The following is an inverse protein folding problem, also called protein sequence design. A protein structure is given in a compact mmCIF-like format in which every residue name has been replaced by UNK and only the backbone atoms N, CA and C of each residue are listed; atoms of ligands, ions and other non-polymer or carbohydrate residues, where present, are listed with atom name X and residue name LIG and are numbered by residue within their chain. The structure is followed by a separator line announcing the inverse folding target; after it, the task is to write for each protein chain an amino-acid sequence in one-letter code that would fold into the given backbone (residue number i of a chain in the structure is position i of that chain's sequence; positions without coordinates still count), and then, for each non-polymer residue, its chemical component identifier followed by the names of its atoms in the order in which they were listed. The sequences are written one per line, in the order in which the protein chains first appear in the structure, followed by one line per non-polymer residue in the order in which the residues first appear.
data_IF_028379198175
#
_entry.id   IF_028379198175
#
_cell.length_a   1.000
_cell.length_b   1.000
_cell.length_c   1.000
_cell.angle_alpha   90.00
_cell.angle_beta   90.00
_cell.angle_gamma   90.00
#
_symmetry.space_group_name_H-M   'P 1'
#
loop_
_entity.id
_entity.type
_entity.pdbx_description
1 polymer ?
#
# COMPACT_ATOMS: atom_id res chain seq x y z
N UNK A 1 7.21 41.55 -61.42
CA UNK A 1 7.90 40.38 -61.29
C UNK A 1 6.83 39.59 -61.41
N UNK A 2 6.86 38.62 -62.41
CA UNK A 2 5.89 37.57 -63.34
C UNK A 2 5.99 36.40 -62.77
N UNK A 3 4.73 36.21 -62.41
CA UNK A 3 4.31 34.37 -61.83
C UNK A 3 4.53 33.74 -62.90
N UNK A 4 5.49 32.10 -62.41
CA UNK A 4 5.38 31.26 -63.51
C UNK A 4 4.07 30.18 -63.57
N UNK A 5 3.85 29.53 -64.79
CA UNK A 5 2.64 28.86 -64.70
C UNK A 5 2.74 27.25 -64.39
N UNK A 6 1.55 26.67 -63.78
CA UNK A 6 1.99 24.75 -63.04
C UNK A 6 1.34 24.71 -64.61
N UNK A 7 1.70 22.83 -64.51
CA UNK A 7 1.79 21.77 -66.05
C UNK A 7 0.62 21.12 -65.51
N UNK A 8 0.00 21.35 -66.36
CA UNK A 8 -1.17 19.85 -66.28
C UNK A 8 -0.36 18.30 -66.49
N UNK A 9 -0.93 17.69 -65.55
CA UNK A 9 -0.54 16.37 -65.62
C UNK A 9 -1.77 15.76 -66.08
N UNK A 10 -1.70 14.69 -67.07
CA UNK A 10 -2.75 13.82 -67.88
C UNK A 10 -2.98 12.53 -66.79
N UNK A 11 -4.44 12.07 -66.59
CA UNK A 11 -5.02 11.24 -66.19
C UNK A 11 -5.04 9.90 -66.72
N UNK A 12 -3.87 9.22 -66.46
CA UNK A 12 -3.59 7.37 -67.52
C UNK A 12 -4.62 6.68 -66.64
N UNK A 13 -5.66 6.25 -67.61
CA UNK A 13 -6.76 4.89 -67.22
C UNK A 13 -5.95 4.34 -67.89
N UNK A 14 -5.92 3.08 -66.31
CA UNK A 14 -5.27 1.59 -66.86
C UNK A 14 -6.32 1.30 -66.58
N UNK A 15 -7.03 -0.11 -67.32
CA UNK A 15 -7.96 -0.86 -67.31
C UNK A 15 -7.85 -2.24 -66.35
N UNK A 16 -8.53 -2.68 -65.52
CA UNK A 16 -8.87 -3.31 -64.34
C UNK A 16 -9.26 -5.07 -65.21
N UNK A 17 -9.03 -5.70 -65.66
CA UNK A 17 -9.51 -7.33 -65.72
C UNK A 17 -10.19 -7.20 -64.62
N UNK A 18 -11.85 -7.53 -65.10
CA UNK A 18 -12.53 -8.62 -63.98
C UNK A 18 -12.17 -10.05 -64.63
N UNK A 19 -12.04 -10.45 -62.92
CA UNK A 19 -12.01 -11.76 -62.86
C UNK A 19 -11.14 -12.44 -61.89
N UNK A 20 -11.00 -11.75 -60.37
CA UNK A 20 -10.35 -12.55 -59.16
C UNK A 20 -11.18 -12.23 -58.01
N UNK A 21 -12.45 -12.04 -57.66
CA UNK A 21 -12.95 -12.55 -56.73
C UNK A 21 -14.23 -13.96 -56.01
N UNK A 22 -13.23 -14.30 -55.45
CA UNK A 22 -13.82 -15.71 -54.98
C UNK A 22 -12.99 -16.30 -54.01
N UNK A 23 -11.76 -16.35 -53.66
CA UNK A 23 -10.46 -16.78 -53.30
C UNK A 23 -10.15 -16.53 -51.82
N UNK A 24 -10.26 -15.06 -51.03
CA UNK A 24 -9.75 -14.49 -50.32
C UNK A 24 -10.19 -13.95 -49.09
N UNK A 25 -11.80 -14.83 -49.04
CA UNK A 25 -12.62 -14.27 -47.83
C UNK A 25 -12.80 -15.62 -46.79
N UNK A 26 -11.85 -16.27 -47.37
CA UNK A 26 -12.20 -17.73 -46.42
C UNK A 26 -11.04 -17.66 -45.35
N UNK A 27 -10.04 -16.82 -45.49
CA UNK A 27 -8.69 -17.11 -44.76
C UNK A 27 -8.42 -15.78 -43.69
N UNK A 28 -9.41 -14.59 -43.29
CA UNK A 28 -9.28 -13.31 -42.08
C UNK A 28 -9.77 -14.04 -41.59
N UNK A 29 -10.93 -15.00 -41.05
CA UNK A 29 -11.44 -15.12 -39.68
C UNK A 29 -10.79 -16.26 -38.95
N UNK A 30 -9.77 -16.32 -38.68
CA UNK A 30 -9.26 -17.20 -37.45
C UNK A 30 -7.96 -16.78 -37.03
N UNK A 31 -7.79 -15.10 -36.60
CA UNK A 31 -6.74 -14.75 -35.85
C UNK A 31 -7.34 -13.44 -35.25
N UNK A 32 -8.22 -13.36 -34.71
CA UNK A 32 -9.23 -12.43 -33.74
C UNK A 32 -9.73 -13.21 -32.22
N UNK A 33 -8.70 -14.32 -32.29
CA UNK A 33 -8.91 -14.91 -30.31
C UNK A 33 -7.89 -14.20 -29.99
N UNK A 34 -7.75 -12.97 -29.39
CA UNK A 34 -6.54 -12.48 -28.88
C UNK A 34 -6.93 -13.00 -27.30
N UNK A 35 -5.54 -12.90 -27.13
CA UNK A 35 -4.94 -13.46 -25.69
C UNK A 35 -6.11 -11.93 -24.71
N UNK A 36 -7.38 -12.50 -24.43
CA UNK A 36 -7.69 -11.43 -23.07
C UNK A 36 -6.98 -12.34 -22.01
N UNK A 37 -7.10 -11.27 -21.17
CA UNK A 37 -6.64 -11.91 -19.30
C UNK A 37 -6.89 -12.79 -19.48
N UNK A 38 -6.59 -14.26 -18.87
CA UNK A 38 -7.09 -15.05 -18.20
C UNK A 38 -7.48 -14.19 -16.90
N UNK A 39 -9.37 -14.29 -16.75
CA UNK A 39 -9.46 -14.23 -14.96
C UNK A 39 -9.39 -15.67 -14.29
N UNK A 40 -8.12 -15.33 -13.57
CA UNK A 40 -7.99 -16.66 -12.66
C UNK A 40 -9.26 -16.67 -11.52
N UNK A 41 -9.80 -17.62 -11.78
CA UNK A 41 -11.24 -18.27 -9.91
C UNK A 41 -11.18 -17.77 -9.56
N UNK A 42 -10.04 -16.91 -8.92
CA UNK A 42 -9.77 -16.22 -7.13
C UNK A 42 -10.32 -14.99 -7.54
N UNK A 43 -10.36 -14.54 -8.26
CA UNK A 43 -10.67 -12.85 -8.05
C UNK A 43 -9.14 -11.77 -8.19
N UNK A 44 -7.79 -12.69 -7.85
CA UNK A 44 -7.02 -11.84 -7.24
C UNK A 44 -6.30 -11.38 -8.76
N UNK A 45 -6.29 -10.20 -9.31
CA UNK A 45 -5.72 -9.66 -10.17
C UNK A 45 -3.82 -9.76 -9.72
N UNK A 46 -3.27 -10.75 -10.21
CA UNK A 46 -1.83 -11.22 -9.95
C UNK A 46 -1.05 -9.99 -10.31
N UNK A 47 -0.51 -8.74 -9.44
CA UNK A 47 0.50 -7.98 -10.01
C UNK A 47 1.62 -8.47 -11.09
N UNK A 48 1.90 -8.18 -11.86
CA UNK A 48 2.77 -8.24 -12.76
C UNK A 48 4.14 -7.90 -11.71
N UNK A 49 5.33 -8.19 -12.40
CA UNK A 49 6.90 -7.54 -11.53
C UNK A 49 6.50 -6.18 -11.91
N UNK A 50 6.68 -5.42 -10.62
CA UNK A 50 7.02 -4.46 -10.48
C UNK A 50 5.75 -3.59 -10.33
N UNK A 51 4.40 -4.52 -10.48
CA UNK A 51 3.47 -3.27 -10.04
C UNK A 51 3.06 -3.24 -8.69
N UNK A 52 3.08 -2.07 -7.98
CA UNK A 52 2.65 -1.89 -6.49
C UNK A 52 0.93 -2.48 -6.33
N UNK A 53 1.32 -2.86 -5.84
CA UNK A 53 -0.39 -3.72 -5.39
C UNK A 53 -1.20 -2.77 -3.70
N UNK A 54 -2.00 -2.61 -4.05
CA UNK A 54 -2.74 -1.42 -3.49
C UNK A 54 -3.51 -2.74 -2.88
N UNK A 55 -3.75 -2.58 -1.06
CA UNK A 55 -4.73 -3.16 0.11
C UNK A 55 -5.89 -3.10 -0.62
N UNK A 56 -6.94 -4.11 -0.41
CA UNK A 56 -8.09 -4.17 0.30
C UNK A 56 -8.41 -4.56 1.75
N UNK A 57 -8.68 -3.52 2.43
CA UNK A 57 -9.29 -3.66 3.23
C UNK A 57 -10.46 -3.90 4.08
N UNK A 58 -11.78 -3.42 2.56
CA UNK A 58 -13.06 -3.23 2.80
C UNK A 58 -13.80 -4.01 2.19
N UNK A 59 -14.60 -5.20 2.69
CA UNK A 59 -15.88 -6.12 2.45
C UNK A 59 -16.68 -5.25 1.31
N UNK A 60 -16.43 -5.40 0.20
CA UNK A 60 -17.68 -5.08 -0.88
C UNK A 60 -19.30 -5.45 -0.92
N UNK A 61 -19.12 -6.47 0.05
CA UNK A 61 -20.76 -6.63 0.29
C UNK A 61 -21.10 -6.06 1.28
N UNK A 62 -20.59 -5.66 2.05
CA UNK A 62 -20.94 -5.25 3.60
C UNK A 62 -20.79 -3.63 3.57
N UNK A 63 -20.82 -2.68 2.80
CA UNK A 63 -21.02 -1.26 2.75
C UNK A 63 -21.83 -0.92 3.92
N UNK A 64 -21.11 0.04 4.59
CA UNK A 64 -22.03 0.69 5.96
C UNK A 64 -22.69 1.63 4.83
N UNK A 65 -24.08 1.90 5.77
CA UNK A 65 -25.20 2.62 5.40
C UNK A 65 -24.22 4.10 5.85
N UNK A 66 -24.88 5.26 4.79
CA UNK A 66 -24.22 6.72 4.71
C UNK A 66 -25.17 7.22 6.37
N UNK A 67 -24.24 7.87 7.98
CA UNK A 67 -24.79 7.97 8.85
C UNK A 67 -25.26 9.21 8.69
N UNK A 68 -26.01 10.06 9.37
CA UNK A 68 -26.97 11.33 9.48
C UNK A 68 -25.88 11.74 10.46
N UNK A 69 -25.34 13.04 9.86
CA UNK A 69 -24.15 14.16 10.05
C UNK A 69 -25.21 15.02 10.19
N UNK A 70 -26.19 15.49 10.44
CA UNK A 70 -27.08 16.81 10.36
C UNK A 70 -26.38 17.78 11.89
N UNK A 71 -25.85 17.26 12.42
CA UNK A 71 -24.99 18.00 13.90
C UNK A 71 -23.60 18.16 13.43
N UNK A 72 -22.96 17.17 12.79
CA UNK A 72 -21.70 17.74 12.37
C UNK A 72 -21.26 18.55 11.68
N UNK A 73 -20.55 19.54 12.49
CA UNK A 73 -20.22 20.69 11.13
C UNK A 73 -18.69 21.16 10.88
N UNK A 74 -18.12 20.02 11.66
CA UNK A 74 -16.62 19.95 11.89
C UNK A 74 -15.83 18.38 12.61
N UNK A 75 -15.31 18.08 11.78
CA UNK A 75 -14.28 17.00 12.36
C UNK A 75 -13.29 17.59 12.30
N UNK A 76 -12.47 17.72 14.42
CA UNK A 76 -11.18 17.94 13.92
C UNK A 76 -10.35 16.69 14.58
N UNK A 77 -9.30 16.42 13.30
CA UNK A 77 -8.02 15.77 13.12
C UNK A 77 -7.47 16.40 14.30
N UNK A 78 -6.39 14.99 14.78
CA UNK A 78 -5.22 15.33 15.44
C UNK A 78 -4.24 14.36 15.22
N UNK A 79 -2.99 14.96 14.82
CA UNK A 79 -1.83 13.69 14.07
C UNK A 79 -0.59 14.61 14.92
N UNK A 80 0.57 13.86 14.55
CA UNK A 80 2.13 14.60 14.55
C UNK A 80 2.33 14.70 13.44
N UNK A 81 3.80 15.07 13.18
CA UNK A 81 4.04 15.40 11.86
C UNK A 81 5.67 14.68 11.78
N UNK A 82 6.18 13.42 12.09
CA UNK A 82 7.51 13.26 12.59
C UNK A 82 7.54 11.94 12.02
N UNK A 83 6.13 11.33 11.05
CA UNK A 83 6.62 10.28 10.45
C UNK A 83 6.30 9.78 9.22
N UNK A 84 7.14 10.30 8.40
CA UNK A 84 6.69 10.00 6.87
C UNK A 84 6.86 8.59 6.48
N UNK A 85 5.69 8.00 5.59
CA UNK A 85 5.06 8.70 4.25
C UNK A 85 3.67 8.83 4.99
N UNK A 86 3.42 8.46 5.92
CA UNK A 86 2.46 8.76 6.73
C UNK A 86 1.73 9.70 7.42
N UNK A 87 2.36 10.57 8.32
CA UNK A 87 1.64 11.64 8.53
C UNK A 87 3.34 12.25 8.84
N UNK A 88 3.47 14.19 8.31
CA UNK A 88 4.78 15.05 8.16
C UNK A 88 4.37 16.24 7.63
N UNK A 89 5.21 16.68 8.61
CA UNK A 89 4.93 18.48 7.95
C UNK A 89 5.59 18.66 6.61
N UNK A 90 5.15 19.08 5.75
CA UNK A 90 5.67 19.26 4.10
C UNK A 90 6.37 20.92 4.54
N UNK A 91 7.30 20.86 2.62
CA UNK A 91 7.68 21.91 2.89
C UNK A 91 7.40 23.27 3.38
N UNK A 92 5.79 23.47 3.29
CA UNK A 92 5.44 24.76 3.74
C UNK A 92 5.50 25.18 5.43
N UNK A 93 5.67 23.84 6.15
CA UNK A 93 5.51 23.59 7.43
C UNK A 93 3.96 22.69 7.59
N UNK A 94 3.15 22.51 6.67
CA UNK A 94 1.70 21.93 6.81
C UNK A 94 1.88 20.28 6.76
N UNK A 95 0.74 19.97 7.94
CA UNK A 95 0.53 18.79 8.10
C UNK A 95 0.39 18.17 6.65
N UNK A 96 1.00 17.02 6.10
CA UNK A 96 0.89 16.13 5.10
C UNK A 96 1.20 14.80 5.50
N UNK A 97 0.64 13.69 4.29
CA UNK A 97 1.53 12.15 4.32
C UNK A 97 -0.02 11.57 4.36
N UNK A 98 0.06 10.47 4.11
CA UNK A 98 -1.27 9.26 3.76
C UNK A 98 -2.24 9.26 4.31
N UNK A 99 -1.96 9.61 5.71
CA UNK A 99 -2.97 8.82 6.81
C UNK A 99 -3.71 10.78 6.99
N UNK A 100 -2.84 12.22 6.65
CA UNK A 100 -3.68 13.46 6.68
C UNK A 100 -4.19 13.53 5.13
N UNK A 101 -3.79 13.19 3.99
CA UNK A 101 -4.67 13.19 2.52
C UNK A 101 -5.94 12.14 2.89
N UNK A 102 -5.54 11.07 3.44
CA UNK A 102 -7.08 10.00 3.46
C UNK A 102 -8.42 10.75 4.33
N UNK A 103 -7.80 11.29 5.04
CA UNK A 103 -8.00 12.07 6.74
C UNK A 103 -9.56 13.16 5.73
N UNK A 104 -8.68 14.22 4.63
CA UNK A 104 -9.05 14.94 4.13
C UNK A 104 -9.93 14.54 3.25
N UNK A 105 -9.85 13.54 2.48
CA UNK A 105 -10.70 12.82 1.07
C UNK A 105 -11.49 12.17 1.85
N UNK A 106 -11.92 11.28 3.50
CA UNK A 106 -13.06 10.70 4.03
C UNK A 106 -13.78 12.19 4.04
N UNK A 107 -13.49 13.14 4.27
CA UNK A 107 -14.02 14.59 4.63
C UNK A 107 -14.81 15.13 3.32
N UNK A 108 -14.33 15.39 2.31
CA UNK A 108 -14.94 15.28 1.19
C UNK A 108 -15.99 14.34 1.22
N UNK A 109 -15.99 13.51 1.14
CA UNK A 109 -16.61 12.25 0.88
C UNK A 109 -18.12 12.33 1.30
N UNK A 110 -17.85 12.71 3.03
CA UNK A 110 -18.78 13.27 3.56
C UNK A 110 -19.94 14.46 3.46
N UNK A 111 -18.73 15.30 2.70
CA UNK A 111 -19.37 16.76 2.80
C UNK A 111 -19.19 17.75 4.35
N UNK A 112 -18.55 17.28 4.96
CA UNK A 112 -17.96 18.32 6.76
C UNK A 112 -16.50 18.42 6.30
N UNK A 113 -16.89 19.61 7.27
CA UNK A 113 -15.54 20.58 7.06
C UNK A 113 -14.65 19.92 7.72
N UNK A 114 -13.33 19.69 7.75
CA UNK A 114 -11.96 18.76 8.34
C UNK A 114 -11.34 20.23 9.29
N UNK A 115 -10.74 19.73 10.47
CA UNK A 115 -8.86 20.61 10.81
C UNK A 115 -8.11 19.66 10.74
N UNK A 116 -7.20 19.84 10.55
CA UNK A 116 -5.78 18.98 11.27
C UNK A 116 -5.53 19.27 11.88
N UNK A 117 -4.84 19.28 13.53
CA UNK A 117 -3.73 19.80 14.20
C UNK A 117 -2.70 18.90 14.49
N UNK A 118 -1.81 19.56 14.46
CA UNK A 118 -0.51 19.02 15.08
C UNK A 118 -0.90 18.82 16.46
N UNK A 119 0.07 17.52 16.78
CA UNK A 119 0.17 18.09 18.25
C UNK A 119 1.53 16.84 18.49
N UNK A 120 2.26 16.35 19.36
CA UNK A 120 2.79 15.64 20.01
C UNK A 120 2.47 13.96 19.64
N UNK A 121 3.44 13.32 19.41
CA UNK A 121 2.45 11.74 19.63
C UNK A 121 2.20 11.54 20.50
N UNK A 122 3.26 11.79 21.39
CA UNK A 122 3.11 11.44 23.23
C UNK A 122 1.67 11.76 23.61
N UNK A 123 1.46 12.71 23.15
CA UNK A 123 0.00 13.73 24.11
C UNK A 123 -1.00 13.09 23.18
N UNK A 124 -1.27 12.34 21.94
CA UNK A 124 -2.68 12.35 21.05
C UNK A 124 -3.62 11.56 21.63
N UNK A 125 -3.35 10.61 22.43
CA UNK A 125 -4.62 9.96 23.02
C UNK A 125 -4.98 10.62 24.34
N UNK A 126 -4.54 11.52 25.30
CA UNK A 126 -4.88 12.28 26.11
C UNK A 126 -5.41 13.46 25.84
N UNK A 127 -5.07 13.96 24.48
CA UNK A 127 -5.63 15.11 23.72
C UNK A 127 -6.96 14.62 23.13
N UNK A 128 -7.28 13.44 22.43
CA UNK A 128 -8.41 13.02 22.33
C UNK A 128 -9.51 12.63 23.42
N UNK A 129 -8.85 11.40 24.44
CA UNK A 129 -9.59 11.67 25.91
C UNK A 129 -10.47 13.42 26.68
N UNK A 130 -9.60 14.14 26.24
CA UNK A 130 -9.97 15.09 26.51
C UNK A 130 -10.52 16.29 25.48
N UNK A 131 -10.99 15.61 24.71
CA UNK A 131 -11.79 15.83 23.61
C UNK A 131 -11.03 17.54 22.80
N UNK A 132 -9.70 17.79 23.02
CA UNK A 132 -9.58 18.89 22.39
C UNK A 132 -9.08 18.54 20.59
N UNK A 133 -9.72 17.41 20.53
CA UNK A 133 -10.13 16.92 18.43
C UNK A 133 -11.03 15.21 18.86
N UNK A 134 -11.61 15.23 18.16
CA UNK A 134 -12.20 14.18 17.51
C UNK A 134 -12.00 13.08 17.28
N UNK A 135 -10.84 12.74 16.11
CA UNK A 135 -10.14 11.69 15.70
C UNK A 135 -9.02 11.83 15.65
N UNK A 136 -8.02 10.96 15.88
CA UNK A 136 -6.42 10.84 15.61
C UNK A 136 -6.57 10.22 14.22
N UNK A 137 -5.75 10.79 13.41
CA UNK A 137 -4.64 10.28 12.03
C UNK A 137 -3.57 10.06 11.76
N UNK A 138 -2.91 9.08 13.12
CA UNK A 138 -1.82 8.88 12.80
C UNK A 138 -1.47 7.61 13.15
N UNK A 139 0.11 6.94 12.82
CA UNK A 139 0.37 5.65 12.77
C UNK A 139 0.67 4.57 14.09
N UNK A 140 -1.06 5.06 14.87
CA UNK A 140 -0.54 4.03 15.84
C UNK A 140 -0.81 2.77 15.87
N UNK A 141 -1.00 1.48 16.53
CA UNK A 141 -1.04 0.31 16.08
C UNK A 141 -2.33 -0.22 16.53
N UNK A 142 -3.51 -0.91 15.89
CA UNK A 142 -4.52 -1.16 16.44
C UNK A 142 -3.87 -2.16 17.54
N UNK A 143 -4.25 -2.15 18.77
CA UNK A 143 -3.69 -3.42 20.20
C UNK A 143 -4.68 -3.37 20.49
N UNK A 144 -4.82 -4.43 21.37
CA UNK A 144 -6.09 -4.77 22.24
C UNK A 144 -6.01 -3.50 23.53
N UNK A 145 -4.78 -3.22 24.15
CA UNK A 145 -4.90 -2.34 24.92
C UNK A 145 -5.68 -0.60 24.14
N UNK A 146 -5.54 -0.39 23.30
CA UNK A 146 -5.87 0.77 22.13
C UNK A 146 -7.74 0.81 22.46
N UNK A 147 -7.97 -0.67 22.04
CA UNK A 147 -9.89 -1.37 22.05
C UNK A 147 -10.04 -0.76 23.64
N UNK A 148 -9.56 -1.29 24.23
CA UNK A 148 -9.97 -1.16 25.57
C UNK A 148 -10.20 0.71 25.83
N UNK A 149 -9.54 1.68 25.61
CA UNK A 149 -9.51 2.74 25.82
C UNK A 149 -10.87 3.73 25.16
N UNK A 150 -10.42 3.42 23.53
CA UNK A 150 -10.75 3.91 22.34
C UNK A 150 -11.47 2.47 20.91
N UNK A 151 -12.36 3.77 20.33
CA UNK A 151 -12.58 3.10 18.81
C UNK A 151 -11.99 2.94 18.14
N UNK A 152 -11.86 2.38 17.25
CA UNK A 152 -10.94 2.07 15.87
C UNK A 152 -12.00 2.20 14.97
N UNK A 153 -11.90 2.51 13.57
CA UNK A 153 -12.76 2.62 12.33
C UNK A 153 -11.59 1.07 11.83
N UNK A 154 -12.26 0.63 10.55
CA UNK A 154 -11.66 -0.19 9.91
C UNK A 154 -10.18 0.11 9.56
N UNK A 155 -9.16 -0.96 9.53
CA UNK A 155 -7.94 -0.62 9.21
C UNK A 155 -7.57 0.21 7.49
N UNK A 156 -7.12 1.42 7.84
CA UNK A 156 -7.01 1.32 6.03
C UNK A 156 -5.66 1.25 5.72
N UNK A 157 -4.33 0.90 6.98
CA UNK A 157 -2.78 1.20 6.49
C UNK A 157 -2.83 -0.77 7.14
N UNK A 158 -1.84 -1.08 6.49
CA UNK A 158 -0.94 -2.55 7.34
C UNK A 158 0.52 -2.60 6.49
N UNK A 159 1.49 -3.14 7.02
CA UNK A 159 2.63 -3.12 6.82
C UNK A 159 2.92 -4.54 6.87
N UNK A 160 3.05 -5.38 5.82
CA UNK A 160 3.10 -7.36 6.08
C UNK A 160 5.12 -7.08 6.50
N UNK A 161 4.99 -7.92 7.61
CA UNK A 161 6.25 -8.71 7.99
C UNK A 161 7.07 -9.06 6.47
N UNK A 162 8.45 -8.98 5.81
CA UNK A 162 8.77 -9.32 4.94
C UNK A 162 10.15 -10.24 4.45
N UNK A 163 10.45 -11.29 3.85
CA UNK A 163 12.20 -11.63 3.98
C UNK A 163 12.41 -11.04 2.87
N UNK A 164 14.04 -10.61 2.92
CA UNK A 164 14.63 -10.37 2.17
C UNK A 164 15.74 -11.47 1.96
N UNK A 165 16.62 -11.69 1.03
CA UNK A 165 17.57 -12.26 0.50
C UNK A 165 18.69 -11.50 -0.29
N UNK A 166 19.96 -12.01 -0.15
CA UNK A 166 20.80 -11.57 -1.57
C UNK A 166 20.18 -11.85 -3.38
N UNK A 167 20.39 -11.01 -3.99
CA UNK A 167 19.82 -11.43 -5.25
C UNK A 167 20.05 -12.18 -6.35
N UNK A 168 21.80 -12.56 -5.96
CA UNK A 168 22.46 -13.38 -6.91
C UNK A 168 22.62 -14.64 -5.85
N UNK A 169 21.99 -15.14 -5.23
CA UNK A 169 21.71 -16.03 -4.43
C UNK A 169 21.12 -17.34 -4.89
N UNK A 170 20.83 -18.41 -4.55
CA UNK A 170 19.81 -19.80 -4.63
C UNK A 170 19.71 -20.26 -3.13
N UNK A 171 19.17 -19.13 -2.69
CA UNK A 171 18.59 -19.42 -1.81
C UNK A 171 16.98 -19.90 -1.87
N UNK A 172 16.27 -19.93 -1.37
CA UNK A 172 15.48 -21.29 -1.26
C UNK A 172 14.43 -20.30 -0.49
N UNK A 173 12.83 -20.18 -1.39
CA UNK A 173 11.82 -19.38 -0.31
C UNK A 173 11.39 -19.91 1.36
N UNK A 174 11.17 -19.08 1.66
CA UNK A 174 11.00 -18.94 3.54
C UNK A 174 10.25 -19.82 3.70
N UNK A 175 10.18 -21.62 4.16
CA UNK A 175 9.64 -22.36 5.09
C UNK A 175 10.21 -22.93 6.00
N UNK A 176 9.37 -23.77 7.04
CA UNK A 176 10.20 -23.76 8.00
C UNK A 176 11.23 -25.00 7.64
N UNK A 177 11.08 -25.80 6.74
CA UNK A 177 11.88 -26.81 6.29
C UNK A 177 13.51 -25.89 5.76
N UNK A 178 13.08 -24.80 4.84
CA UNK A 178 14.14 -24.54 4.29
C UNK A 178 14.88 -23.29 4.98
N UNK A 179 14.11 -23.17 5.80
CA UNK A 179 15.48 -22.29 6.74
C UNK A 179 15.81 -23.29 8.23
N UNK A 180 15.71 -24.43 8.13
CA UNK A 180 16.68 -25.03 9.57
C UNK A 180 18.14 -24.54 8.80
N UNK A 181 18.66 -24.62 10.22
CA UNK A 181 20.38 -23.87 10.61
C UNK A 181 20.82 -22.69 9.34
N UNK A 182 19.30 -21.92 8.75
CA UNK A 182 19.86 -20.82 7.96
C UNK A 182 19.99 -19.40 9.09
N UNK A 183 20.42 -19.03 8.68
CA UNK A 183 20.79 -17.29 10.08
C UNK A 183 20.05 -16.44 9.59
N UNK A 184 18.73 -16.05 10.09
CA UNK A 184 17.83 -15.15 9.70
C UNK A 184 18.00 -13.60 10.37
N UNK A 185 18.46 -12.25 10.05
CA UNK A 185 18.56 -11.08 11.43
C UNK A 185 17.11 -11.00 11.39
N UNK A 186 17.14 -10.32 12.73
CA UNK A 186 15.97 -9.56 12.94
C UNK A 186 16.29 -8.14 14.14
N UNK A 187 15.96 -7.12 14.03
CA UNK A 187 15.94 -6.03 15.33
C UNK A 187 15.82 -7.01 16.64
N UNK A 188 16.33 -6.64 17.64
CA UNK A 188 16.47 -7.21 18.69
C UNK A 188 15.15 -7.05 19.87
N UNK A 189 14.10 -7.36 20.21
CA UNK A 189 13.33 -7.37 20.81
C UNK A 189 12.16 -6.94 20.46
N UNK A 190 11.91 -7.27 19.01
CA UNK A 190 10.98 -7.05 17.88
C UNK A 190 9.87 -8.26 17.78
N UNK A 191 8.52 -7.73 17.23
CA UNK A 191 7.69 -8.58 17.07
C UNK A 191 8.12 -9.80 15.54
N UNK A 192 8.80 -8.86 14.95
CA UNK A 192 9.41 -10.10 13.67
C UNK A 192 10.32 -11.19 14.05
N UNK A 193 11.65 -11.01 15.45
CA UNK A 193 11.91 -11.62 16.12
C UNK A 193 11.38 -12.81 16.87
N UNK A 194 10.10 -12.09 17.19
CA UNK A 194 8.99 -13.32 18.07
C UNK A 194 8.27 -13.94 17.27
N UNK A 195 8.22 -13.68 16.08
CA UNK A 195 7.12 -14.29 14.98
C UNK A 195 8.01 -15.53 14.25
N UNK A 196 9.38 -15.14 14.20
CA UNK A 196 10.86 -15.93 13.81
C UNK A 196 10.68 -17.10 14.25
N UNK A 197 10.98 -17.05 15.64
CA UNK A 197 11.09 -18.54 16.91
C UNK A 197 9.88 -19.17 17.24
N UNK A 198 8.78 -18.50 16.75
CA UNK A 198 7.77 -19.36 17.07
C UNK A 198 7.16 -20.31 15.42
N UNK A 199 7.64 -19.66 14.52
CA UNK A 199 7.02 -20.04 13.15
C UNK A 199 8.41 -20.36 12.48
N UNK A 200 9.18 -19.93 12.73
CA UNK A 200 10.65 -21.02 12.24
C UNK A 200 11.36 -21.44 13.09
N UNK A 201 11.10 -22.50 14.02
CA UNK A 201 12.24 -22.88 15.12
C UNK A 201 13.31 -23.09 14.42
N UNK A 202 13.75 -23.94 13.15
CA UNK A 202 14.55 -23.85 13.13
C UNK A 202 15.62 -23.27 12.42
N UNK A 203 15.34 -21.91 11.90
CA UNK A 203 16.18 -21.05 12.05
C UNK A 203 16.93 -20.51 13.09
N UNK A 204 18.22 -20.04 12.41
CA UNK A 204 19.29 -19.33 13.43
C UNK A 204 18.62 -17.84 13.61
N UNK A 205 18.40 -17.55 14.90
CA UNK A 205 18.24 -15.68 14.74
C UNK A 205 19.13 -15.00 15.22
N UNK A 206 19.29 -14.26 14.36
CA UNK A 206 20.32 -12.96 14.49
C UNK A 206 20.29 -11.63 14.64
N UNK A 207 20.29 -11.44 15.86
CA UNK A 207 19.55 -9.95 16.61
C UNK A 207 20.61 -8.85 16.15
N UNK A 208 19.77 -7.97 15.84
CA UNK A 208 21.03 -6.41 15.62
C UNK A 208 19.78 -5.22 16.71
N UNK A 209 20.96 -4.78 16.98
CA UNK A 209 20.17 -3.34 17.69
C UNK A 209 19.21 -2.56 17.23
N UNK A 210 19.48 -2.20 15.84
CA UNK A 210 18.57 -1.59 14.45
C UNK A 210 18.45 -2.40 13.32
N UNK A 211 17.37 -2.21 12.35
CA UNK A 211 17.18 -2.67 11.00
C UNK A 211 18.55 -2.33 9.98
N UNK A 212 19.30 -1.44 10.04
CA UNK A 212 20.56 -0.81 9.18
C UNK A 212 21.50 -1.67 9.77
N UNK A 213 21.61 -2.26 11.02
CA UNK A 213 22.88 -3.04 10.88
C UNK A 213 22.59 -4.37 10.51
N UNK A 214 21.28 -4.65 10.30
CA UNK A 214 20.63 -6.38 10.17
C UNK A 214 20.63 -5.86 8.74
N UNK A 215 20.44 -5.06 7.58
CA UNK A 215 20.87 -4.58 6.32
C UNK A 215 21.76 -4.68 5.84
N UNK A 216 23.37 -4.46 6.80
CA UNK A 216 24.37 -4.37 6.35
C UNK A 216 24.31 -5.53 6.83
N UNK A 217 24.54 -6.37 7.91
CA UNK A 217 24.50 -7.57 7.61
C UNK A 217 24.56 -8.98 6.40
N UNK A 218 23.14 -8.61 5.90
CA UNK A 218 22.46 -9.36 4.76
C UNK A 218 23.40 -8.60 3.25
N UNK A 219 23.82 -7.67 3.38
CA UNK A 219 25.06 -6.85 2.54
C UNK A 219 26.18 -7.54 2.33
N UNK A 220 26.97 -7.61 4.01
CA UNK A 220 27.81 -8.61 3.92
C UNK A 220 28.07 -9.79 4.08
N UNK A 221 27.09 -10.76 3.98
CA UNK A 221 26.45 -12.11 4.18
C UNK A 221 26.90 -12.88 5.25
N UNK A 222 26.97 -11.92 6.23
CA UNK A 222 27.06 -12.48 7.77
C UNK A 222 25.76 -13.04 8.31
N UNK A 223 24.62 -12.87 7.08
CA UNK A 223 23.17 -13.11 7.74
C UNK A 223 22.45 -13.99 6.11
N UNK A 224 21.99 -14.76 6.19
CA UNK A 224 21.25 -15.79 4.78
C UNK A 224 20.10 -14.53 4.64
N UNK A 225 19.13 -13.90 5.40
CA UNK A 225 18.06 -13.13 5.31
C UNK A 225 18.12 -11.97 6.15
N UNK A 226 17.03 -11.67 5.97
CA UNK A 226 16.23 -10.66 6.66
C UNK A 226 15.10 -10.37 7.50
N UNK A 227 14.27 -10.54 8.42
CA UNK A 227 13.04 -10.58 8.49
C UNK A 227 12.55 -9.13 9.17
N UNK A 228 12.07 -8.58 8.52
CA UNK A 228 11.83 -7.00 9.30
C UNK A 228 10.23 -6.50 8.38
N UNK A 229 10.12 -5.20 8.79
CA UNK A 229 8.77 -4.46 8.12
C UNK A 229 8.68 -4.70 6.65
N UNK A 230 7.50 -4.84 5.55
CA UNK A 230 7.69 -4.93 4.28
C UNK A 230 7.99 -3.09 4.02
N UNK A 231 7.43 -2.29 4.48
CA UNK A 231 8.00 -1.30 3.80
C UNK A 231 9.01 -0.43 3.98
N UNK A 232 9.56 -0.24 5.59
CA UNK A 232 11.03 -0.30 5.93
C UNK A 232 11.88 -1.22 4.44
N UNK A 233 11.81 -2.43 4.85
CA UNK A 233 12.65 -3.00 3.75
C UNK A 233 12.37 -2.32 2.17
N UNK A 234 11.08 -2.35 2.19
CA UNK A 234 10.95 -1.83 0.19
C UNK A 234 11.66 -0.25 0.01
N UNK A 235 11.53 0.28 1.01
CA UNK A 235 12.55 1.58 0.56
C UNK A 235 14.12 1.89 0.92
N UNK A 236 14.83 0.18 1.62
CA UNK A 236 15.79 0.38 1.77
C UNK A 236 15.90 -0.53 0.58
N UNK A 237 15.59 -1.26 0.13
CA UNK A 237 15.73 -2.16 -1.59
C UNK A 237 15.72 -1.23 -2.84
N UNK A 238 15.57 -0.26 -2.31
CA UNK A 238 15.29 0.97 -3.48
C UNK A 238 16.01 2.30 -3.15
N UNK A 239 16.40 2.46 -2.49
CA UNK A 239 17.31 3.38 -1.92
C UNK A 239 18.51 2.97 -2.61
N UNK A 240 19.79 3.85 -2.32
CA UNK A 240 21.14 3.82 -2.86
C UNK A 240 21.64 2.76 -2.09
N UNK A 241 21.83 2.54 -0.42
CA UNK A 241 21.92 1.72 0.79
C UNK A 241 22.07 0.58 0.23
N UNK A 242 21.12 0.12 -0.31
CA UNK A 242 21.07 -1.78 -0.90
C UNK A 242 21.62 -2.04 -1.94
N UNK A 243 22.36 -0.74 -2.72
CA UNK A 243 23.09 -0.93 -3.60
C UNK A 243 22.55 -2.41 -4.50
N UNK A 244 21.30 -2.20 -5.05
CA UNK A 244 20.88 -3.45 -5.36
C UNK A 244 21.45 -5.16 -5.59
N UNK A 245 21.80 -4.88 -3.95
CA UNK A 245 22.44 -6.29 -3.84
C UNK A 245 21.31 -7.58 -3.50
N UNK A 246 19.74 -7.14 -3.14
CA UNK A 246 19.16 -8.14 -2.38
C UNK A 246 17.38 -7.51 -3.04
N UNK A 247 16.46 -8.88 -2.92
CA UNK A 247 15.15 -8.77 -3.03
C UNK A 247 14.43 -9.20 -1.80
N UNK A 248 13.23 -9.13 -1.88
CA UNK A 248 12.12 -9.59 -1.06
C UNK A 248 11.97 -11.23 -2.00
N UNK A 249 11.45 -12.10 -0.84
CA UNK A 249 11.58 -13.43 -1.25
C UNK A 249 10.61 -13.82 -0.33
N UNK A 250 9.72 -14.77 -0.80
CA UNK A 250 8.68 -15.29 -0.19
C UNK A 250 7.65 -14.39 -0.21
N UNK A 251 6.31 -14.75 0.33
CA UNK A 251 4.69 -14.19 0.85
C UNK A 251 5.14 -13.61 1.78
N UNK A 252 3.34 -12.32 1.89
CA UNK A 252 4.12 -11.30 3.10
C UNK A 252 3.33 -12.10 4.13
N UNK A 253 4.15 -11.79 5.12
CA UNK A 253 3.42 -12.19 6.97
C UNK A 253 2.32 -11.25 7.28
N UNK A 254 0.64 -11.53 7.61
CA UNK A 254 0.59 -10.55 8.13
C UNK A 254 -0.37 -11.17 9.52
N UNK A 255 -0.05 -11.84 10.02
CA UNK A 255 -0.32 -12.49 11.24
C UNK A 255 -0.61 -11.22 12.40
N UNK A 256 -2.01 -10.97 12.59
CA UNK A 256 -2.36 -9.91 13.59
C UNK A 256 -1.93 -9.94 15.55
N UNK A 257 -1.86 -10.91 15.78
CA UNK A 257 -1.14 -11.30 16.50
C UNK A 257 0.32 -10.81 17.50
N UNK A 258 1.07 -10.70 16.22
CA UNK A 258 2.48 -10.67 16.11
C UNK A 258 2.42 -8.91 15.38
N UNK A 259 1.86 -8.73 14.38
CA UNK A 259 2.10 -7.20 13.87
C UNK A 259 1.30 -6.16 13.62
N UNK A 260 0.08 -6.66 14.79
CA UNK A 260 -1.25 -5.70 15.14
C UNK A 260 -2.31 -6.19 14.11
N UNK A 261 -3.40 -5.31 13.99
CA UNK A 261 -4.52 -4.99 13.07
C UNK A 261 -3.93 -4.06 11.59
N UNK A 262 -3.40 -3.36 11.89
CA UNK A 262 -2.99 -2.44 11.60
C UNK A 262 -3.17 -0.97 11.96
N UNK A 263 -3.51 -0.03 11.37
CA UNK A 263 -4.02 1.57 11.13
C UNK A 263 -4.98 1.64 10.99
N UNK A 264 -5.61 2.52 11.88
CA UNK A 264 -7.17 3.13 11.41
C UNK A 264 -7.30 4.84 12.77
N UNK A 265 -8.56 5.18 11.90
CA UNK A 265 -8.94 6.49 12.43
C UNK A 265 -9.20 5.68 13.92
N UNK A 266 -8.65 6.63 15.04
CA UNK A 266 -9.14 6.65 16.63
C UNK A 266 -9.62 7.71 17.35
N UNK A 267 -11.04 7.28 17.50
CA UNK A 267 -12.22 8.10 18.08
C UNK A 267 -12.53 7.74 19.38
N UNK A 268 -13.15 8.63 20.25
CA UNK A 268 -13.50 8.34 21.61
C UNK A 268 -14.87 6.99 21.47
N UNK A 269 -14.94 6.33 22.66
CA UNK A 269 -15.83 4.82 22.71
C UNK A 269 -17.34 5.88 23.01
N UNK A 270 -17.68 6.92 22.92
CA UNK A 270 -18.95 7.34 23.22
C UNK A 270 -19.52 8.12 21.88
N UNK A 271 -18.76 8.08 20.94
CA UNK A 271 -19.05 8.52 19.36
C UNK A 271 -19.35 7.13 18.68
N UNK A 272 -19.95 6.30 18.41
CA UNK A 272 -20.23 5.59 17.27
C UNK A 272 -20.89 6.11 16.10
N UNK A 273 -21.13 7.28 15.79
CA UNK A 273 -22.00 7.91 14.70
C UNK A 273 -20.55 8.59 13.87
N UNK A 274 -20.00 9.04 14.50
CA UNK A 274 -18.40 9.21 13.81
C UNK A 274 -17.87 7.97 13.67
N UNK A 275 -17.24 7.45 13.65
CA UNK A 275 -17.11 5.86 13.64
C UNK A 275 -18.00 5.30 12.48
N UNK A 276 -18.68 5.33 12.42
CA UNK A 276 -19.65 4.82 11.15
C UNK A 276 -19.64 5.88 10.11
N UNK A 277 -19.43 6.91 10.58
CA UNK A 277 -19.24 8.03 9.34
C UNK A 277 -17.58 7.69 8.94
N UNK A 278 -16.76 7.73 9.31
CA UNK A 278 -15.54 7.32 9.02
C UNK A 278 -15.35 5.82 8.66
N UNK A 279 -15.74 5.23 8.76
CA UNK A 279 -16.08 3.98 7.78
C UNK A 279 -16.50 3.99 6.73
N UNK A 280 -18.05 4.66 6.69
CA UNK A 280 -18.26 5.00 5.28
C UNK A 280 -17.74 5.58 4.44
N UNK A 281 -16.84 6.61 4.85
CA UNK A 281 -16.20 7.65 3.83
C UNK A 281 -15.35 6.99 3.66
N UNK A 282 -14.54 5.75 4.40
CA UNK A 282 -12.95 5.51 4.24
C UNK A 282 -13.54 4.34 2.74
N UNK A 283 -14.72 3.44 3.21
CA UNK A 283 -14.91 2.85 1.94
C UNK A 283 -15.82 3.72 0.48
N UNK A 284 -16.03 4.57 0.81
CA UNK A 284 -15.77 5.25 -0.36
C UNK A 284 -14.45 5.60 -0.94
N UNK A 285 -14.07 6.42 -0.26
CA UNK A 285 -12.89 6.87 -0.82
C UNK A 285 -11.94 5.37 -1.60
N UNK A 286 -12.29 4.40 -1.17
CA UNK A 286 -11.47 3.36 -1.63
C UNK A 286 -12.12 2.71 -2.62
N UNK A 287 -13.71 3.12 -2.90
CA UNK A 287 -15.20 2.13 -4.27
C UNK A 287 -14.66 3.60 -5.58
N UNK A 288 -14.37 4.76 -5.06
CA UNK A 288 -14.07 5.75 -6.08
C UNK A 288 -12.76 5.98 -6.71
N UNK A 289 -11.77 4.89 -6.14
CA UNK A 289 -10.27 4.94 -6.49
C UNK A 289 -9.65 6.00 -5.97
N UNK A 290 -10.09 7.31 -5.22
CA UNK A 290 -9.28 7.83 -4.31
C UNK A 290 -8.21 7.27 -3.46
N UNK A 291 -8.55 6.24 -2.87
CA UNK A 291 -7.75 5.15 -2.11
C UNK A 291 -6.62 4.68 -2.76
N UNK A 292 -6.53 4.24 -4.27
CA UNK A 292 -5.67 3.80 -4.79
C UNK A 292 -4.76 4.68 -4.94
N UNK A 293 -4.78 5.91 -5.89
CA UNK A 293 -4.28 7.32 -6.14
C UNK A 293 -3.33 7.73 -5.04
N UNK A 294 -4.04 7.97 -3.70
CA UNK A 294 -3.07 8.08 -2.39
C UNK A 294 -2.05 7.33 -2.02
N UNK A 295 -2.32 5.93 -2.15
CA UNK A 295 -1.69 4.85 -1.83
C UNK A 295 -0.53 4.70 -2.63
N UNK A 296 -0.80 5.28 -4.08
CA UNK A 296 0.30 4.80 -5.20
C UNK A 296 1.15 6.28 -4.69
N UNK A 297 0.93 7.54 -4.71
CA UNK A 297 1.72 8.75 -4.32
C UNK A 297 1.94 8.58 -3.22
N UNK A 298 2.28 7.58 -2.21
CA UNK A 298 2.68 7.60 -1.10
C UNK A 298 3.88 6.28 -0.59
N UNK A 299 3.34 5.72 -1.40
CA UNK A 299 3.96 4.11 -1.65
C UNK A 299 4.12 3.97 -3.12
N UNK A 300 5.38 4.73 -3.53
CA UNK A 300 5.18 3.89 -4.81
C UNK A 300 6.14 2.90 -5.31
N UNK A 301 6.01 2.00 -4.36
CA UNK A 301 7.33 0.48 -4.04
C UNK A 301 6.19 -0.37 -3.81
N UNK A 302 6.46 -1.44 -4.21
CA UNK A 302 5.94 -2.68 -4.10
C UNK A 302 6.54 -3.57 -2.53
N UNK A 303 5.47 -3.48 -1.18
CA UNK A 303 5.81 -4.09 0.05
C UNK A 303 5.36 -5.29 0.27
N UNK A 304 3.85 -5.89 -0.39
CA UNK A 304 3.11 -6.65 -0.36
C UNK A 304 3.40 -8.02 -1.06
#
# INVERSE_FOLDING_TARGET
MKPFPLPHGRAVRWPWPRFVTAAVLAALLVAVFGTGPSLSQDGRLRAGPGEVVVPNFWDRQNSPNKPDLTGVRVIRFLTDDLYPPLHFADAEGLPAGFSVDLARAVCDVLQVACTIQVRRFDTLLDSLAESRGDVIAAAIPIREGLRQRFTVTSPYYRTPARFVARAGGDLPEPTVETLVGRTVGVVAQSAHGVYLKVMFPGAKVGTFPNLGLAQDALRDRKVDYVFADGLSMALWLNGSDAAGCCRFIGGPYTESRYFGEGVGFIIRRDDPILRQALDYGLQKVWEDGTYAELFLRYFPVSFY
#
